data_IF_081774867316
#
_entry.id   IF_081774867316
#
_cell.length_a   1.000
_cell.length_b   1.000
_cell.length_c   1.000
_cell.angle_alpha   90.00
_cell.angle_beta   90.00
_cell.angle_gamma   90.00
#
_symmetry.space_group_name_H-M   'P 1'
#
loop_
_entity.id
_entity.type
_entity.pdbx_description
1 polymer ?
#
# COMPACT_ATOMS: atom_id res chain seq x y z
N UNK A 1 10.78 31.33 17.61
CA UNK A 1 10.71 31.42 16.24
C UNK A 1 10.79 30.08 15.22
N UNK A 2 10.61 29.62 14.43
CA UNK A 2 10.70 28.51 13.72
C UNK A 2 11.84 28.96 12.95
N UNK A 3 12.31 27.70 12.42
CA UNK A 3 14.03 27.63 11.85
C UNK A 3 13.62 28.41 10.51
N UNK A 4 14.05 29.72 9.86
CA UNK A 4 13.93 29.35 8.51
C UNK A 4 14.69 28.64 7.68
N UNK A 5 14.27 28.53 6.24
CA UNK A 5 15.20 27.23 5.61
C UNK A 5 16.25 28.17 4.72
N UNK A 6 17.09 27.72 4.70
CA UNK A 6 18.21 28.32 4.33
C UNK A 6 18.55 28.28 2.66
N UNK A 7 17.21 28.46 2.17
CA UNK A 7 17.18 28.63 1.16
C UNK A 7 16.51 29.19 0.25
N UNK A 8 17.60 30.04 -0.91
CA UNK A 8 17.15 31.21 -1.48
C UNK A 8 16.63 30.92 -3.11
N UNK A 9 15.21 30.68 -2.90
CA UNK A 9 14.32 30.32 -4.01
C UNK A 9 14.14 31.00 -5.31
N UNK A 10 14.46 33.01 -5.35
CA UNK A 10 14.83 33.99 -5.85
C UNK A 10 16.21 33.69 -6.73
N UNK A 11 17.42 33.04 -6.18
CA UNK A 11 18.48 32.88 -6.57
C UNK A 11 18.35 31.65 -7.35
N UNK A 12 17.79 30.61 -6.93
CA UNK A 12 17.47 28.98 -7.47
C UNK A 12 16.69 30.07 -8.88
N UNK A 13 15.80 30.78 -8.81
CA UNK A 13 15.06 31.22 -10.14
C UNK A 13 15.98 31.54 -11.44
N UNK A 14 16.91 32.31 -10.59
CA UNK A 14 17.60 33.33 -11.36
C UNK A 14 18.77 32.12 -12.56
N UNK A 15 19.18 31.49 -11.49
CA UNK A 15 20.18 30.62 -12.23
C UNK A 15 19.64 29.86 -13.02
N UNK A 16 18.17 28.94 -13.20
CA UNK A 16 17.11 28.42 -13.81
C UNK A 16 17.06 29.09 -14.91
N UNK A 17 16.92 30.63 -14.77
CA UNK A 17 16.23 31.06 -16.41
C UNK A 17 17.22 31.75 -16.96
N UNK A 18 18.43 31.52 -16.64
CA UNK A 18 19.78 31.81 -17.17
C UNK A 18 20.33 30.35 -17.91
N UNK A 19 20.06 28.86 -17.60
CA UNK A 19 20.48 28.33 -18.05
C UNK A 19 18.97 26.97 -18.63
N UNK A 20 18.06 28.27 -19.50
CA UNK A 20 16.82 27.39 -19.94
C UNK A 20 17.21 26.28 -20.78
N UNK A 21 17.98 26.86 -22.00
CA UNK A 21 18.67 26.09 -23.00
C UNK A 21 18.98 24.64 -22.37
N UNK A 22 19.52 24.46 -21.30
CA UNK A 22 20.48 23.49 -21.02
C UNK A 22 19.43 22.74 -20.30
N UNK A 23 18.35 22.63 -19.21
CA UNK A 23 17.74 21.98 -18.94
C UNK A 23 16.49 21.60 -19.51
N UNK A 24 15.84 21.36 -20.70
CA UNK A 24 15.13 21.57 -21.56
C UNK A 24 15.89 20.87 -22.63
N UNK A 25 15.39 19.64 -22.91
CA UNK A 25 15.72 18.94 -24.35
C UNK A 25 15.31 19.44 -25.79
N UNK A 26 16.38 19.92 -26.49
CA UNK A 26 16.21 20.52 -27.79
C UNK A 26 14.95 19.99 -28.67
N UNK A 27 15.07 18.48 -28.78
CA UNK A 27 13.94 18.77 -29.69
C UNK A 27 12.87 17.92 -29.02
N UNK A 28 12.30 17.42 -27.92
CA UNK A 28 11.25 16.95 -27.15
C UNK A 28 10.30 18.14 -26.28
N UNK A 29 11.30 19.76 -26.09
CA UNK A 29 10.95 20.17 -25.24
C UNK A 29 10.15 19.78 -23.68
N UNK A 30 10.61 18.70 -23.33
CA UNK A 30 11.08 18.24 -22.16
C UNK A 30 12.11 18.20 -20.89
N UNK A 31 11.80 18.07 -19.78
CA UNK A 31 12.85 18.22 -18.98
C UNK A 31 13.59 17.32 -18.91
N UNK A 32 14.79 17.22 -18.57
CA UNK A 32 15.96 16.38 -19.05
C UNK A 32 16.36 15.54 -17.44
N UNK A 33 16.47 14.23 -17.66
CA UNK A 33 16.13 13.67 -16.70
C UNK A 33 17.20 13.77 -15.47
N UNK A 34 17.41 13.16 -14.47
CA UNK A 34 17.73 13.58 -12.50
C UNK A 34 19.21 13.05 -12.87
N UNK A 35 19.31 11.84 -14.11
CA UNK A 35 21.11 12.18 -13.82
C UNK A 35 21.66 12.81 -15.24
N UNK A 36 21.14 13.62 -15.86
CA UNK A 36 21.75 14.38 -16.46
C UNK A 36 22.78 15.64 -16.21
N UNK A 37 24.21 15.73 -16.53
CA UNK A 37 25.10 16.34 -16.42
C UNK A 37 24.37 17.50 -15.87
N UNK A 38 24.04 18.68 -16.50
CA UNK A 38 23.04 19.55 -16.90
C UNK A 38 23.00 20.25 -15.52
N UNK A 39 21.70 19.49 -14.46
CA UNK A 39 21.75 19.42 -13.42
C UNK A 39 22.95 19.37 -11.99
N UNK A 40 23.92 18.94 -12.54
CA UNK A 40 25.42 18.96 -11.37
C UNK A 40 26.19 20.01 -11.66
N UNK A 41 26.09 20.92 -12.97
CA UNK A 41 26.50 22.14 -13.14
C UNK A 41 26.11 23.56 -12.71
N UNK A 42 24.45 22.74 -12.45
CA UNK A 42 23.35 24.11 -12.13
C UNK A 42 23.62 24.22 -10.59
N UNK A 43 24.17 22.80 -9.97
CA UNK A 43 24.21 23.05 -8.59
C UNK A 43 25.28 23.61 -8.09
N UNK A 44 26.78 23.74 -8.69
CA UNK A 44 27.77 23.98 -8.48
C UNK A 44 27.86 25.55 -8.74
N UNK A 45 26.65 26.45 -9.67
CA UNK A 45 26.39 27.83 -9.48
C UNK A 45 25.45 27.84 -8.28
N UNK A 46 25.44 27.19 -7.69
CA UNK A 46 24.13 27.26 -6.19
C UNK A 46 25.20 27.09 -5.37
N UNK A 47 26.45 26.86 -5.24
CA UNK A 47 27.29 26.40 -3.99
C UNK A 47 26.60 25.14 -3.52
N UNK A 48 26.39 24.17 -3.78
CA UNK A 48 25.94 23.12 -3.16
C UNK A 48 24.70 23.02 -2.28
N UNK A 49 23.98 24.04 -2.65
CA UNK A 49 23.49 24.11 -0.94
C UNK A 49 21.91 23.25 -0.86
N UNK A 50 22.00 22.46 -2.10
CA UNK A 50 20.88 21.48 -2.52
C UNK A 50 21.09 20.29 -3.29
N UNK A 51 20.90 19.41 -3.50
CA UNK A 51 20.77 18.15 -4.09
C UNK A 51 20.49 18.12 -5.46
N UNK A 52 21.05 17.49 -6.40
CA UNK A 52 20.82 17.48 -8.06
C UNK A 52 19.63 16.53 -8.12
N UNK A 53 19.30 16.08 -7.86
CA UNK A 53 17.83 14.82 -7.53
C UNK A 53 16.73 15.94 -6.89
N UNK A 54 17.07 16.69 -5.74
CA UNK A 54 15.88 18.03 -4.71
C UNK A 54 15.37 18.75 -6.04
N UNK A 55 16.95 19.44 -6.81
CA UNK A 55 16.84 20.77 -7.74
C UNK A 55 15.99 20.15 -8.71
N UNK A 56 16.06 18.50 -9.48
CA UNK A 56 14.95 18.47 -10.34
C UNK A 56 13.66 18.14 -9.91
N UNK A 57 13.60 17.63 -8.66
CA UNK A 57 12.31 17.47 -8.15
C UNK A 57 11.25 18.71 -7.97
N UNK A 58 12.50 19.39 -7.27
CA UNK A 58 11.85 21.07 -7.33
C UNK A 58 11.15 21.56 -8.71
N UNK A 59 12.19 21.67 -9.80
CA UNK A 59 11.20 21.84 -10.91
C UNK A 59 10.48 21.01 -11.60
N UNK A 60 10.44 19.82 -12.07
CA UNK A 60 9.65 18.61 -12.08
C UNK A 60 8.17 19.29 -11.27
N UNK A 61 8.23 19.20 -9.99
CA UNK A 61 6.81 19.08 -9.35
C UNK A 61 6.19 20.71 -9.42
N UNK A 62 6.84 21.61 -10.09
CA UNK A 62 6.44 22.89 -9.95
C UNK A 62 6.84 23.61 -8.64
N UNK A 63 7.60 23.42 -7.88
CA UNK A 63 7.78 23.62 -6.45
C UNK A 63 7.95 25.55 -6.96
N UNK A 64 6.96 26.11 -6.09
CA UNK A 64 7.31 27.65 -5.78
C UNK A 64 6.79 28.40 -6.79
N UNK A 65 6.48 27.44 -7.97
CA UNK A 65 6.05 28.13 -9.26
C UNK A 65 6.94 27.74 -10.60
N UNK A 66 7.95 27.74 -10.27
CA UNK A 66 9.60 27.71 -10.93
C UNK A 66 9.49 27.24 -12.27
N UNK A 67 8.53 26.01 -12.52
CA UNK A 67 8.32 25.43 -13.82
C UNK A 67 7.63 26.56 -14.48
N UNK A 68 6.27 27.04 -14.11
CA UNK A 68 5.19 28.46 -14.79
C UNK A 68 6.13 29.24 -15.03
N UNK A 69 7.12 29.82 -13.96
CA UNK A 69 8.11 30.99 -14.49
C UNK A 69 8.82 30.22 -15.32
N UNK A 70 9.26 29.63 -15.98
CA UNK A 70 10.60 28.97 -17.07
C UNK A 70 10.00 29.02 -18.09
N UNK A 71 8.65 28.55 -18.01
CA UNK A 71 7.90 28.05 -19.73
C UNK A 71 5.69 28.90 -19.36
N UNK A 72 5.80 30.17 -19.02
CA UNK A 72 4.49 30.66 -19.09
C UNK A 72 3.50 30.14 -20.56
N UNK A 73 3.81 29.49 -21.43
CA UNK A 73 2.98 29.50 -22.54
C UNK A 73 2.51 27.49 -22.58
N UNK A 74 2.41 27.11 -21.61
CA UNK A 74 2.26 25.59 -21.82
C UNK A 74 0.74 24.93 -20.61
N UNK A 75 -0.69 25.10 -20.98
CA UNK A 75 -1.50 24.47 -20.93
C UNK A 75 -1.06 23.42 -19.80
N UNK A 76 -1.19 22.95 -18.67
CA UNK A 76 -1.03 21.41 -18.05
C UNK A 76 -1.54 20.44 -19.31
N UNK A 77 -0.10 19.73 -18.77
CA UNK A 77 0.57 18.54 -19.00
C UNK A 77 0.52 17.61 -18.20
N UNK A 78 -0.81 16.88 -17.88
CA UNK A 78 -0.70 15.76 -17.00
C UNK A 78 0.69 14.13 -17.54
N UNK A 79 1.56 14.24 -16.83
CA UNK A 79 2.21 13.40 -17.31
C UNK A 79 2.01 12.12 -16.82
N UNK A 80 2.10 11.16 -17.78
CA UNK A 80 2.17 9.68 -17.93
C UNK A 80 3.50 8.86 -17.64
N UNK A 81 3.72 8.29 -17.03
CA UNK A 81 5.51 7.85 -16.67
C UNK A 81 5.60 6.74 -17.27
N UNK A 82 6.77 6.67 -19.00
CA UNK A 82 7.46 5.37 -19.20
C UNK A 82 8.91 5.38 -17.58
N UNK A 83 8.94 4.38 -17.38
CA UNK A 83 10.59 4.20 -16.75
C UNK A 83 11.24 3.13 -17.86
N UNK A 84 12.41 3.59 -19.12
CA UNK A 84 12.97 2.76 -19.49
C UNK A 84 14.10 2.52 -18.21
N UNK A 85 14.33 1.41 -17.70
CA UNK A 85 15.88 0.76 -17.33
C UNK A 85 16.68 0.39 -18.67
N UNK A 86 17.68 0.67 -18.65
CA UNK A 86 18.68 0.04 -19.83
C UNK A 86 18.84 -1.33 -19.32
N UNK A 87 19.04 -2.76 -19.76
CA UNK A 87 19.72 -3.53 -19.79
C UNK A 87 19.09 -4.30 -21.23
N UNK A 88 20.79 -4.45 -21.32
CA UNK A 88 20.76 -5.75 -22.78
C UNK A 88 20.57 -6.92 -23.42
N UNK A 89 19.64 -6.26 -24.52
CA UNK A 89 19.88 -7.85 -25.59
C UNK A 89 19.76 -9.12 -25.29
N UNK A 90 18.45 -10.16 -25.50
CA UNK A 90 18.21 -11.27 -26.66
C UNK A 90 17.27 -10.53 -27.35
N UNK A 91 17.46 -10.92 -28.64
CA UNK A 91 16.68 -10.63 -30.07
C UNK A 91 15.90 -12.36 -30.15
N UNK A 92 14.55 -12.28 -29.94
CA UNK A 92 14.08 -13.15 -31.14
C UNK A 92 13.19 -13.39 -31.48
N UNK A 93 11.74 -13.11 -32.54
CA UNK A 93 11.20 -12.86 -33.58
C UNK A 93 9.47 -13.25 -32.79
N UNK A 94 8.83 -12.06 -33.14
CA UNK A 94 7.53 -11.70 -34.02
C UNK A 94 6.39 -13.36 -33.83
N UNK A 95 5.11 -12.31 -32.63
CA UNK A 95 4.10 -12.24 -33.67
C UNK A 95 3.29 -11.18 -33.29
N UNK A 96 3.03 -10.14 -34.11
CA UNK A 96 2.10 -8.75 -33.29
C UNK A 96 0.65 -9.03 -33.49
N UNK A 97 0.02 -9.29 -31.91
CA UNK A 97 -0.99 -9.32 -31.60
C UNK A 97 -1.41 -7.53 -31.33
N UNK A 98 -1.93 -6.20 -31.43
CA UNK A 98 -2.22 -5.25 -31.19
C UNK A 98 -3.43 -5.23 -30.38
N UNK A 99 -3.19 -5.49 -29.09
CA UNK A 99 -4.24 -5.57 -27.93
C UNK A 99 -4.10 -3.86 -27.45
N UNK A 100 -5.20 -3.15 -27.62
CA UNK A 100 -5.74 -1.99 -27.13
C UNK A 100 -5.66 -1.90 -25.53
N UNK A 101 -4.01 -1.05 -25.62
CA UNK A 101 -3.42 -0.61 -24.74
C UNK A 101 -4.24 0.95 -24.07
N UNK A 102 -5.53 0.56 -24.07
CA UNK A 102 -6.32 1.79 -23.01
C UNK A 102 -7.49 1.89 -22.17
N UNK A 103 -8.03 0.39 -22.22
CA UNK A 103 -9.11 0.46 -20.72
C UNK A 103 -8.86 -0.08 -19.89
N UNK A 104 -9.03 1.27 -18.86
CA UNK A 104 -8.44 1.32 -17.68
C UNK A 104 -9.57 0.41 -16.72
N UNK A 105 -8.38 -0.96 -16.23
CA UNK A 105 -9.69 -1.90 -16.11
C UNK A 105 -10.05 -1.31 -14.53
N UNK A 106 -11.72 -1.43 -14.64
CA UNK A 106 -12.37 -1.31 -13.21
C UNK A 106 -13.35 -2.70 -13.58
N UNK A 107 -12.72 -2.62 -12.29
CA UNK A 107 -14.03 -4.03 -11.63
C UNK A 107 -15.30 -3.83 -10.65
N UNK A 108 -16.41 -4.30 -10.98
CA UNK A 108 -17.25 -3.52 -10.16
C UNK A 108 -17.84 -5.23 -9.40
N UNK A 109 -18.16 -5.77 -8.09
CA UNK A 109 -18.86 -6.72 -7.36
C UNK A 109 -18.95 -6.35 -6.14
N UNK A 110 -20.45 -7.39 -5.63
CA UNK A 110 -20.58 -7.11 -4.43
C UNK A 110 -20.56 -8.28 -3.45
N UNK A 111 -19.80 -7.96 -2.09
CA UNK A 111 -19.46 -8.40 -1.09
C UNK A 111 -20.45 -8.68 -0.17
N UNK A 112 -20.89 -10.20 -0.11
CA UNK A 112 -22.22 -10.56 0.83
C UNK A 112 -21.34 -11.38 2.02
N UNK A 113 -21.73 -10.36 3.18
CA UNK A 113 -21.07 -10.67 4.41
C UNK A 113 -22.69 -11.39 5.54
N UNK A 114 -22.42 -12.89 5.84
CA UNK A 114 -23.02 -13.14 6.62
C UNK A 114 -23.30 -12.31 8.49
N UNK A 115 -24.52 -11.85 9.04
CA UNK A 115 -24.83 -11.45 10.21
C UNK A 115 -23.45 -11.65 11.10
N UNK A 116 -23.04 -13.37 11.51
CA UNK A 116 -21.54 -13.70 12.28
C UNK A 116 -20.50 -13.28 11.91
N UNK A 117 -20.25 -13.00 10.31
CA UNK A 117 -19.22 -12.44 10.22
C UNK A 117 -18.89 -10.56 10.16
N UNK A 118 -20.09 -10.34 10.15
CA UNK A 118 -20.40 -8.77 9.69
C UNK A 118 -19.96 -8.18 11.67
N UNK A 119 -20.79 -8.79 12.79
CA UNK A 119 -20.69 -9.03 13.89
C UNK A 119 -18.88 -9.30 14.65
N UNK A 120 -18.08 -9.90 13.78
CA UNK A 120 -16.87 -10.40 14.36
C UNK A 120 -16.08 -9.10 13.50
N UNK A 121 -16.24 -8.20 13.16
CA UNK A 121 -15.69 -7.04 12.16
C UNK A 121 -16.36 -5.84 12.57
N UNK A 122 -17.53 -5.48 13.19
CA UNK A 122 -18.30 -4.38 13.84
C UNK A 122 -18.71 -4.40 15.15
N UNK A 123 -18.62 -3.08 15.70
CA UNK A 123 -18.64 -2.78 16.80
C UNK A 123 -19.64 -1.37 16.65
N UNK A 124 -20.60 -1.40 17.03
CA UNK A 124 -21.32 0.47 17.48
C UNK A 124 -20.11 0.99 18.09
N UNK A 125 -19.37 0.65 19.05
CA UNK A 125 -18.75 1.55 20.50
C UNK A 125 -17.29 1.72 19.93
N UNK A 126 -16.60 1.22 18.59
CA UNK A 126 -15.37 0.84 18.41
C UNK A 126 -14.90 1.83 18.05
N UNK A 127 -14.27 3.08 18.28
CA UNK A 127 -13.70 4.35 18.27
C UNK A 127 -12.33 4.50 17.91
N UNK A 128 -11.47 5.11 16.91
CA UNK A 128 -10.47 5.85 16.84
C UNK A 128 -9.92 7.08 17.13
N UNK A 129 -9.59 7.53 17.71
CA UNK A 129 -9.01 8.69 18.16
C UNK A 129 -7.59 9.37 17.68
N UNK A 130 -7.60 10.09 16.66
CA UNK A 130 -6.27 10.51 15.76
C UNK A 130 -5.99 11.80 16.47
N UNK A 131 -4.50 12.49 16.36
CA UNK A 131 -4.26 13.20 17.05
C UNK A 131 -4.67 14.39 15.57
N UNK A 132 -5.02 16.18 15.73
CA UNK A 132 -5.01 16.84 14.72
C UNK A 132 -3.84 17.10 14.39
N UNK A 133 -3.09 17.72 12.73
CA UNK A 133 -2.07 18.65 12.46
C UNK A 133 -1.94 20.23 12.57
N UNK A 134 -3.36 20.58 13.46
CA UNK A 134 -3.74 22.10 12.59
C UNK A 134 -3.44 22.76 13.93
N UNK A 135 -2.51 22.17 14.85
CA UNK A 135 -1.79 23.26 15.74
C UNK A 135 -3.64 23.60 17.13
N UNK A 136 -4.89 23.26 16.73
CA UNK A 136 -5.95 22.97 17.79
C UNK A 136 -5.85 22.16 18.40
N UNK A 137 -6.15 22.27 19.78
CA UNK A 137 -6.89 21.37 20.73
C UNK A 137 -8.22 20.71 20.70
N UNK A 138 -8.32 19.62 19.91
CA UNK A 138 -9.04 18.42 20.57
C UNK A 138 -8.74 17.29 19.44
N UNK A 139 -8.53 15.91 19.58
CA UNK A 139 -8.67 14.88 18.87
C UNK A 139 -9.53 14.70 17.84
N UNK A 140 -9.54 14.11 17.14
CA UNK A 140 -10.33 13.73 16.16
C UNK A 140 -10.80 12.62 16.51
N UNK A 141 -12.00 12.08 17.00
CA UNK A 141 -12.57 10.71 16.80
C UNK A 141 -13.55 10.25 15.76
N UNK A 142 -13.16 9.19 15.07
CA UNK A 142 -13.96 8.32 13.91
C UNK A 142 -14.08 7.45 14.25
N UNK A 143 -15.52 6.58 14.70
CA UNK A 143 -16.15 5.12 14.27
C UNK A 143 -15.58 4.48 13.11
N UNK A 144 -14.91 3.60 13.71
CA UNK A 144 -13.91 1.96 12.58
C UNK A 144 -14.87 1.19 12.85
N UNK A 145 -14.39 0.16 12.03
CA UNK A 145 -14.27 -1.71 12.07
C UNK A 145 -13.53 -1.92 13.15
N UNK A 146 -13.65 -3.15 13.56
CA UNK A 146 -12.76 -3.74 14.69
C UNK A 146 -11.49 -3.93 14.35
N UNK A 147 -10.27 -3.21 14.79
CA UNK A 147 -8.98 -2.98 14.26
C UNK A 147 -8.31 -4.64 14.49
N UNK A 148 -7.48 -4.63 13.30
CA UNK A 148 -6.71 -6.27 12.99
C UNK A 148 -7.99 -7.06 12.82
N UNK A 149 -9.66 -6.92 13.15
CA UNK A 149 -10.07 -7.92 12.65
C UNK A 149 -10.51 -7.71 11.09
N UNK A 150 -11.03 -6.40 10.53
CA UNK A 150 -11.79 -6.35 9.24
C UNK A 150 -10.89 -6.93 8.43
N UNK A 151 -9.67 -6.36 8.57
CA UNK A 151 -9.09 -6.10 6.75
C UNK A 151 -8.47 -7.61 6.53
N UNK A 152 -8.24 -8.69 7.38
CA UNK A 152 -8.04 -10.38 7.22
C UNK A 152 -9.76 -10.83 6.51
N UNK A 153 -11.03 -10.29 6.26
CA UNK A 153 -12.54 -10.99 6.84
C UNK A 153 -12.75 -10.41 4.94
N UNK A 154 -12.37 -8.81 4.95
CA UNK A 154 -13.06 -7.97 3.56
C UNK A 154 -11.57 -8.62 2.51
N UNK A 155 -10.66 -9.23 2.82
CA UNK A 155 -9.39 -9.42 1.59
C UNK A 155 -9.55 -11.19 1.51
N UNK A 156 -10.86 -11.72 2.61
CA UNK A 156 -11.11 -13.37 2.00
C UNK A 156 -12.02 -12.98 1.14
N UNK A 157 -13.10 -12.41 1.19
CA UNK A 157 -13.91 -11.93 0.29
C UNK A 157 -14.09 -11.48 -0.73
N UNK A 158 -12.48 -10.50 -0.87
CA UNK A 158 -12.15 -9.86 -2.19
C UNK A 158 -11.50 -11.32 -3.14
N UNK A 159 -10.58 -11.84 -2.94
CA UNK A 159 -9.98 -13.12 -3.08
C UNK A 159 -10.74 -13.90 -3.85
N UNK A 160 -12.00 -14.45 -2.85
CA UNK A 160 -13.60 -15.54 -3.27
C UNK A 160 -14.01 -14.97 -4.01
N UNK A 161 -14.21 -13.36 -4.30
CA UNK A 161 -15.00 -13.25 -5.45
C UNK A 161 -13.87 -12.49 -6.76
N UNK A 162 -12.66 -12.61 -6.69
CA UNK A 162 -11.69 -11.91 -8.05
C UNK A 162 -10.69 -12.84 -7.88
N UNK A 163 -10.50 -13.43 -7.74
CA UNK A 163 -9.56 -14.55 -7.84
C UNK A 163 -8.30 -13.65 -8.19
N UNK A 164 -8.05 -12.57 -7.66
CA UNK A 164 -6.61 -11.35 -7.84
C UNK A 164 -5.83 -11.85 -6.62
N UNK A 165 -4.28 -12.06 -7.32
CA UNK A 165 -3.45 -12.38 -5.98
C UNK A 165 -2.85 -11.00 -5.77
N UNK A 166 -3.71 -9.92 -5.77
CA UNK A 166 -3.53 -8.72 -5.33
C UNK A 166 -2.92 -8.66 -3.83
N UNK A 167 -1.75 -7.91 -3.25
CA UNK A 167 -1.55 -7.20 -1.54
C UNK A 167 -2.09 -6.25 -1.70
N UNK A 168 -3.11 -6.45 -1.31
CA UNK A 168 -4.34 -4.88 -0.72
C UNK A 168 -3.67 -4.52 0.50
N UNK A 169 -3.36 -3.49 0.83
CA UNK A 169 -2.67 -2.56 2.07
C UNK A 169 -4.03 -1.52 2.12
N UNK A 170 -4.73 -2.07 3.44
CA UNK A 170 -5.94 -1.63 3.79
C UNK A 170 -5.71 -0.28 4.59
N UNK A 171 -6.45 0.83 4.48
CA UNK A 171 -5.77 2.39 5.07
C UNK A 171 -7.07 2.25 6.24
N UNK A 172 -7.91 2.47 6.11
CA UNK A 172 -9.31 2.89 6.98
C UNK A 172 -10.66 2.13 6.27
N UNK A 173 -11.32 1.80 7.22
CA UNK A 173 -12.92 1.56 7.31
C UNK A 173 -13.65 2.08 8.12
N UNK A 174 -14.14 3.21 7.83
CA UNK A 174 -14.89 4.84 8.48
C UNK A 174 -16.38 4.30 8.47
N UNK A 175 -16.89 4.47 9.92
CA UNK A 175 -18.21 4.21 10.02
C UNK A 175 -18.58 5.58 9.80
N UNK A 176 -19.99 6.08 9.49
CA UNK A 176 -20.75 7.30 9.56
C UNK A 176 -21.93 6.60 9.66
N UNK A 177 -22.47 6.44 10.86
CA UNK A 177 -24.02 6.43 11.36
C UNK A 177 -24.48 7.15 10.59
N UNK A 178 -24.88 8.42 10.74
CA UNK A 178 -25.57 9.71 10.35
C UNK A 178 -25.46 10.22 8.74
N UNK A 179 -24.45 9.51 8.24
CA UNK A 179 -23.62 9.69 6.89
C UNK A 179 -25.07 9.24 5.49
N UNK A 180 -24.46 9.74 4.27
CA UNK A 180 -24.94 9.30 2.95
C UNK A 180 -24.31 7.87 2.85
N UNK A 181 -22.87 7.27 3.82
CA UNK A 181 -22.52 6.40 3.33
C UNK A 181 -21.94 5.60 4.96
N UNK A 182 -22.69 5.08 5.21
CA UNK A 182 -22.59 4.30 6.29
C UNK A 182 -21.24 3.72 6.85
N UNK A 183 -20.88 3.05 5.67
CA UNK A 183 -19.10 2.43 6.03
C UNK A 183 -18.50 2.57 4.65
N UNK A 184 -17.46 3.25 4.61
CA UNK A 184 -16.18 3.28 3.39
C UNK A 184 -15.06 2.70 3.76
N UNK A 185 -14.83 1.96 3.06
CA UNK A 185 -13.24 1.17 3.17
C UNK A 185 -12.47 1.71 2.23
N UNK A 186 -11.30 1.84 2.13
CA UNK A 186 -10.38 2.21 1.54
C UNK A 186 -9.31 1.00 1.31
N UNK A 187 -8.21 0.66 -0.08
CA UNK A 187 -7.60 -0.02 0.35
C UNK A 187 -6.50 0.59 -1.03
N UNK A 188 -5.30 0.29 -1.05
CA UNK A 188 -4.45 0.19 -2.27
C UNK A 188 -3.51 -1.05 -2.27
N UNK A 189 -3.52 -1.59 -3.87
CA UNK A 189 -2.35 -2.41 -3.68
C UNK A 189 -1.12 -2.37 -3.65
N UNK A 190 -0.22 -2.99 -3.32
CA UNK A 190 1.10 -2.27 -2.74
C UNK A 190 2.05 -2.59 -3.92
N UNK A 191 1.74 -3.21 -5.01
CA UNK A 191 2.54 -4.09 -6.28
C UNK A 191 1.83 -3.68 -7.81
N UNK A 192 0.87 -3.40 -7.95
CA UNK A 192 -0.09 -2.74 -9.21
C UNK A 192 -0.69 -1.48 -9.10
N UNK A 193 -0.50 -0.85 -7.66
CA UNK A 193 -1.03 0.06 -7.11
C UNK A 193 -2.67 0.46 -7.47
N UNK A 194 -3.06 -0.49 -7.92
CA UNK A 194 -5.03 -0.62 -7.33
C UNK A 194 -5.81 -0.05 -6.65
N UNK A 195 -6.43 0.67 -6.89
CA UNK A 195 -7.43 1.35 -5.44
C UNK A 195 -9.12 0.16 -5.40
N UNK A 196 -8.81 -0.10 -3.92
CA UNK A 196 -9.77 -0.94 -3.71
C UNK A 196 -10.84 0.22 -3.29
N UNK A 197 -12.22 0.30 -3.24
CA UNK A 197 -13.09 0.76 -2.57
C UNK A 197 -14.07 0.12 -2.21
N UNK A 198 -14.63 0.21 -0.74
CA UNK A 198 -16.34 -0.71 -0.31
C UNK A 198 -17.06 0.42 0.09
N UNK A 199 -18.35 0.58 -0.42
CA UNK A 199 -18.95 1.21 -0.04
C UNK A 199 -20.16 0.95 1.00
N UNK A 200 -20.85 0.61 1.62
CA UNK A 200 -22.18 0.81 2.38
C UNK A 200 -23.06 1.57 2.69
N UNK A 201 -24.06 1.79 2.15
CA UNK A 201 -24.67 2.91 1.75
C UNK A 201 -25.69 3.32 3.17
N UNK A 202 -26.67 2.34 3.45
CA UNK A 202 -27.07 2.03 5.11
C UNK A 202 -26.95 1.47 5.50
N UNK A 203 -27.32 1.63 7.00
CA UNK A 203 -27.24 0.72 8.16
C UNK A 203 -27.37 -0.60 7.97
N UNK A 204 -26.61 -1.69 7.92
CA UNK A 204 -27.48 -3.03 7.96
C UNK A 204 -28.49 -2.81 8.77
N UNK A 205 -29.98 -3.31 8.62
CA UNK A 205 -31.20 -3.37 9.73
C UNK A 205 -30.37 -4.92 10.36
N UNK A 206 -31.95 -5.37 10.69
CA UNK A 206 -31.48 -6.83 11.32
C UNK A 206 -31.68 -8.01 10.36
N UNK A 207 -30.98 -8.05 9.26
CA UNK A 207 -30.70 -8.75 8.06
C UNK A 207 -29.77 -9.59 8.02
N UNK A 208 -29.92 -10.81 7.55
CA UNK A 208 -28.66 -12.18 7.89
C UNK A 208 -27.54 -11.84 7.01
N UNK A 209 -27.79 -10.83 5.68
CA UNK A 209 -26.51 -10.72 5.46
C UNK A 209 -26.47 -9.28 5.02
N UNK A 210 -24.91 -8.63 4.72
CA UNK A 210 -24.60 -7.18 5.13
C UNK A 210 -23.71 -7.41 3.64
N UNK A 211 -24.40 -5.96 2.67
CA UNK A 211 -24.01 -6.63 1.53
C UNK A 211 -23.16 -5.13 0.87
N UNK A 212 -21.65 -5.68 0.73
CA UNK A 212 -20.99 -4.22 0.29
C UNK A 212 -20.48 -3.88 -0.66
N UNK A 213 -20.90 -2.98 -1.55
CA UNK A 213 -20.29 -2.62 -2.96
C UNK A 213 -18.98 -2.41 -3.04
N UNK A 214 -18.56 -2.91 -3.77
CA UNK A 214 -17.07 -2.72 -4.30
C UNK A 214 -16.06 -2.28 -5.46
N UNK A 215 -15.65 -1.59 -5.57
CA UNK A 215 -14.97 -0.92 -6.56
C UNK A 215 -13.47 -1.14 -6.49
N UNK A 216 -13.08 -2.06 -7.39
CA UNK A 216 -11.51 -2.14 -7.89
C UNK A 216 -11.34 -1.69 -9.19
N UNK A 217 -10.25 -0.76 -9.37
CA UNK A 217 -9.70 0.25 -10.42
C UNK A 217 -8.13 0.09 -10.35
N UNK A 218 -7.77 0.39 -11.67
CA UNK A 218 -6.20 0.06 -12.28
C UNK A 218 -5.74 -0.87 -12.72
N UNK A 219 -4.41 -1.34 -12.42
CA UNK A 219 -3.48 -2.24 -13.38
C UNK A 219 -3.66 -3.65 -12.85
N UNK A 220 -4.71 -4.22 -12.40
CA UNK A 220 -5.27 -5.33 -11.47
C UNK A 220 -4.56 -6.54 -12.21
N UNK A 221 -5.04 -6.72 -13.75
CA UNK A 221 -4.97 -7.72 -15.00
C UNK A 221 -3.40 -8.06 -14.50
N UNK A 222 -2.57 -7.37 -14.45
CA UNK A 222 -1.24 -7.46 -14.74
C UNK A 222 -0.05 -7.66 -13.47
N UNK A 223 -1.11 -7.65 -12.54
CA UNK A 223 -0.86 -7.84 -10.43
C UNK A 223 0.02 -9.43 -10.68
N UNK A 224 1.67 -9.38 -10.65
CA UNK A 224 2.47 -10.66 -10.50
C UNK A 224 2.37 -11.18 -8.95
N UNK A 225 1.75 -10.30 -7.90
CA UNK A 225 2.01 -10.67 -6.56
C UNK A 225 2.92 -11.02 -5.76
N UNK A 226 3.74 -10.87 -5.82
CA UNK A 226 4.92 -11.85 -4.96
C UNK A 226 4.92 -11.47 -3.07
N UNK A 227 4.35 -9.95 -2.74
CA UNK A 227 3.98 -9.66 -1.31
C UNK A 227 3.02 -10.13 -0.91
N UNK A 228 3.12 -10.58 0.32
CA UNK A 228 2.65 -11.09 1.17
C UNK A 228 1.91 -10.42 1.64
N UNK A 229 0.31 -10.28 2.47
CA UNK A 229 -0.24 -9.38 3.56
C UNK A 229 0.39 -10.12 5.09
N UNK A 230 0.34 -9.20 5.83
CA UNK A 230 0.96 -9.62 7.06
C UNK A 230 -0.02 -10.14 7.67
N UNK A 231 0.08 -11.09 8.71
CA UNK A 231 -0.68 -12.15 9.58
C UNK A 231 -1.04 -11.13 10.88
N UNK A 232 -2.07 -10.96 11.09
CA UNK A 232 -2.73 -9.61 11.80
C UNK A 232 -3.97 -11.11 12.92
N UNK A 233 -4.58 -10.19 13.72
CA UNK A 233 -5.39 -10.38 14.79
C UNK A 233 -6.13 -11.35 14.86
N UNK A 234 -7.35 -12.29 15.21
CA UNK A 234 -7.18 -13.77 15.14
C UNK A 234 -6.72 -14.50 14.35
N UNK A 235 -7.07 -14.85 13.02
CA UNK A 235 -6.36 -15.61 11.89
C UNK A 235 -4.71 -15.96 12.61
N UNK A 236 -3.98 -14.60 13.29
CA UNK A 236 -2.89 -14.92 13.53
C UNK A 236 -2.75 -16.28 14.61
N UNK A 237 -3.68 -16.16 15.89
CA UNK A 237 -3.29 -16.74 16.95
C UNK A 237 -3.97 -18.11 16.74
N UNK A 238 -4.65 -18.53 15.69
CA UNK A 238 -5.52 -19.70 15.18
C UNK A 238 -4.09 -20.21 14.28
N UNK A 239 -3.55 -19.78 13.88
CA UNK A 239 -2.05 -20.48 13.33
C UNK A 239 -1.07 -20.35 14.48
N UNK A 240 -0.80 -19.72 15.29
CA UNK A 240 0.07 -19.70 16.40
C UNK A 240 -0.46 -21.30 17.54
N UNK A 241 -1.89 -21.17 17.19
CA UNK A 241 -2.34 -22.31 17.87
C UNK A 241 -2.41 -23.88 17.40
N UNK A 242 -2.43 -24.02 16.04
CA UNK A 242 -2.17 -24.69 14.89
C UNK A 242 -0.45 -25.43 15.42
N UNK A 243 0.58 -24.57 14.90
CA UNK A 243 2.24 -24.82 14.98
C UNK A 243 2.43 -25.49 16.35
N UNK A 244 1.83 -24.60 17.61
CA UNK A 244 2.70 -25.15 18.94
C UNK A 244 1.62 -25.97 19.78
N UNK A 245 0.29 -25.74 19.86
CA UNK A 245 -0.26 -26.67 20.56
C UNK A 245 -1.01 -27.97 19.61
N UNK A 246 -0.95 -27.86 18.36
CA UNK A 246 -1.25 -29.18 17.77
C UNK A 246 0.55 -29.50 16.77
N UNK A 247 1.11 -28.57 17.23
CA UNK A 247 2.77 -29.38 16.83
C UNK A 247 2.77 -29.93 15.19
N UNK A 248 1.85 -28.60 14.75
CA UNK A 248 1.71 -28.71 12.92
C UNK A 248 3.01 -28.10 12.56
N UNK A 249 3.56 -28.77 11.00
CA UNK A 249 4.75 -28.13 10.42
C UNK A 249 4.16 -26.97 9.67
N UNK A 250 4.98 -25.93 9.54
CA UNK A 250 4.85 -24.57 8.71
C UNK A 250 4.61 -25.15 7.82
N UNK A 251 5.13 -26.11 7.24
CA UNK A 251 4.57 -26.63 5.71
C UNK A 251 3.53 -27.14 5.39
N UNK A 252 2.82 -28.36 6.34
CA UNK A 252 1.83 -28.88 6.63
C UNK A 252 0.69 -28.02 6.70
N UNK A 253 0.67 -26.65 7.83
CA UNK A 253 -0.21 -25.57 7.51
C UNK A 253 -0.75 -24.72 6.77
N UNK A 254 0.41 -24.27 5.83
CA UNK A 254 0.27 -23.57 4.92
C UNK A 254 -0.18 -24.27 3.52
N UNK A 255 0.04 -25.88 3.57
CA UNK A 255 -0.71 -26.76 2.52
C UNK A 255 -1.96 -26.74 2.61
N UNK A 256 -2.58 -26.72 3.95
CA UNK A 256 -4.06 -27.11 4.64
C UNK A 256 -4.82 -25.73 4.76
N UNK A 257 -4.05 -24.79 4.22
CA UNK A 257 -4.32 -23.33 4.32
C UNK A 257 -4.63 -22.86 2.37
N UNK A 258 -3.03 -23.65 2.09
CA UNK A 258 -3.87 -23.12 0.61
C UNK A 258 -4.88 -24.22 0.09
N UNK A 259 -4.95 -25.22 0.35
CA UNK A 259 -5.86 -26.37 0.15
C UNK A 259 -7.56 -25.82 0.14
N UNK A 260 -7.61 -25.04 1.12
CA UNK A 260 -9.25 -24.28 1.64
C UNK A 260 -9.35 -23.05 0.52
N UNK A 261 -8.26 -22.35 0.51
CA UNK A 261 -8.67 -21.11 -0.58
C UNK A 261 -8.59 -21.10 -2.14
N UNK A 262 -7.69 -22.25 -2.70
CA UNK A 262 -7.29 -21.99 -3.98
C UNK A 262 -8.05 -23.62 -4.55
N UNK A 263 -8.19 -23.08 -5.77
CA UNK A 263 -8.57 -24.68 -7.08
C UNK A 263 -6.93 -24.50 -7.54
N UNK A 264 -7.13 -25.90 -8.76
CA UNK A 264 -6.53 -26.03 -9.61
C UNK A 264 -6.09 -24.80 -10.54
N UNK A 265 -5.17 -24.59 -10.83
CA UNK A 265 -4.90 -23.09 -11.44
C UNK A 265 -5.14 -21.96 -10.95
N UNK A 266 -4.83 -22.30 -9.89
CA UNK A 266 -5.41 -20.27 -9.58
C UNK A 266 -4.22 -19.48 -8.61
N UNK A 267 -3.90 -18.36 -8.89
CA UNK A 267 -2.70 -17.43 -8.59
C UNK A 267 -2.70 -17.61 -7.17
N UNK A 268 -1.66 -17.95 -6.83
CA UNK A 268 -1.50 -17.47 -5.11
C UNK A 268 -1.63 -16.09 -4.63
N UNK A 269 -3.04 -16.39 -3.52
CA UNK A 269 -3.71 -15.56 -2.82
C UNK A 269 -2.51 -14.51 -1.63
N UNK A 270 -2.10 -13.48 -1.86
CA UNK A 270 -1.28 -12.50 -0.84
C UNK A 270 -1.81 -12.61 1.20
N UNK A 271 -3.26 -13.12 0.97
CA UNK A 271 -3.02 -13.62 2.01
C UNK A 271 -2.59 -15.09 2.96
N UNK A 272 -2.56 -15.83 1.87
CA UNK A 272 -1.54 -17.13 2.49
C UNK A 272 -0.68 -16.63 2.66
N UNK A 273 -0.19 -16.96 4.05
CA UNK A 273 1.25 -16.91 4.90
C UNK A 273 2.06 -17.74 4.17
N UNK A 274 3.42 -17.11 3.78
CA UNK A 274 4.82 -17.86 3.54
C UNK A 274 4.78 -19.07 4.63
N UNK A 275 5.37 -20.17 4.13
CA UNK A 275 6.38 -20.92 5.14
C UNK A 275 7.28 -20.16 6.53
N UNK A 276 8.25 -19.24 5.46
CA UNK A 276 9.25 -18.59 6.37
C UNK A 276 8.07 -17.66 7.17
N UNK A 277 6.72 -17.22 6.89
CA UNK A 277 6.12 -16.49 7.86
C UNK A 277 5.63 -17.09 8.95
N UNK A 278 5.14 -18.24 8.64
CA UNK A 278 5.10 -19.14 9.89
C UNK A 278 5.94 -20.18 11.17
N UNK A 279 7.19 -19.95 10.23
CA UNK A 279 8.47 -20.74 11.04
C UNK A 279 8.77 -19.24 12.12
N UNK A 280 8.78 -17.99 11.41
CA UNK A 280 8.96 -17.39 12.28
C UNK A 280 7.83 -17.09 13.18
N UNK A 281 6.95 -17.31 13.12
CA UNK A 281 5.60 -17.09 13.92
C UNK A 281 5.52 -17.76 15.20
N UNK A 282 6.15 -19.06 15.04
CA UNK A 282 6.20 -20.37 15.81
C UNK A 282 7.19 -19.85 16.78
N UNK A 283 8.69 -19.60 16.03
CA UNK A 283 10.08 -19.43 16.91
C UNK A 283 9.42 -18.00 17.79
N UNK A 284 8.61 -16.88 17.53
CA UNK A 284 8.64 -15.76 18.56
C UNK A 284 7.31 -16.17 19.32
N UNK A 285 6.71 -16.89 19.52
CA UNK A 285 5.43 -17.44 20.20
C UNK A 285 6.18 -18.47 20.87
N UNK A 286 7.39 -19.60 20.92
CA UNK A 286 8.08 -19.93 21.45
C UNK A 286 9.08 -19.47 22.63
N UNK A 287 9.85 -18.23 22.04
CA UNK A 287 10.63 -17.16 22.36
C UNK A 287 9.57 -16.37 23.57
N UNK A 288 8.77 -16.01 23.47
CA UNK A 288 7.60 -15.18 24.13
C UNK A 288 6.95 -16.13 25.53
N UNK A 289 7.10 -17.38 25.37
CA UNK A 289 6.90 -18.57 26.45
C UNK A 289 8.08 -19.13 26.83
N UNK A 290 9.72 -18.67 27.06
CA UNK A 290 10.36 -18.59 27.76
C UNK A 290 10.84 -17.76 28.76
N UNK A 291 10.88 -17.96 29.87
CA UNK A 291 11.11 -17.95 31.06
C UNK A 291 12.33 -17.13 31.21
N UNK A 292 13.48 -17.63 30.86
CA UNK A 292 14.90 -16.85 30.07
C UNK A 292 14.93 -17.02 28.49
N UNK A 293 15.99 -16.19 28.20
CA UNK A 293 16.31 -16.41 27.81
C UNK A 293 18.20 -17.17 27.22
N UNK A 294 18.69 -17.38 28.38
CA UNK A 294 19.62 -18.47 28.93
C UNK A 294 18.77 -19.76 29.18
N UNK A 295 18.98 -20.72 28.56
CA UNK A 295 18.24 -22.17 29.28
C UNK A 295 18.79 -22.72 30.31
N UNK A 296 20.08 -22.43 30.90
CA UNK A 296 20.53 -22.88 32.38
C UNK A 296 19.54 -22.32 33.22
N UNK A 297 19.72 -21.04 33.22
CA UNK A 297 18.72 -19.76 34.52
C UNK A 297 17.67 -20.23 33.91
N UNK A 298 16.69 -20.73 32.64
CA UNK A 298 14.98 -20.57 32.59
C UNK A 298 15.12 -22.39 33.60
N UNK A 299 16.03 -23.37 33.46
CA UNK A 299 15.78 -24.40 34.16
C UNK A 299 15.90 -24.21 35.91
N UNK A 300 17.12 -23.56 36.24
CA UNK A 300 17.61 -23.34 37.49
C UNK A 300 15.52 -22.52 37.93
N UNK A 301 15.28 -21.49 37.04
CA UNK A 301 13.99 -21.41 38.05
C UNK A 301 13.23 -22.35 38.20
N UNK A 302 12.87 -22.93 36.84
CA UNK A 302 11.88 -24.51 37.07
C UNK A 302 12.00 -25.05 38.31
N UNK A 303 13.23 -25.43 38.78
CA UNK A 303 13.64 -26.07 39.61
C UNK A 303 13.63 -25.63 41.31
N UNK A 304 12.66 -24.27 41.08
CA UNK A 304 13.07 -23.63 42.82
C UNK A 304 11.70 -23.46 43.26
N UNK A 305 10.81 -24.45 42.92
CA UNK A 305 9.51 -24.90 43.59
C UNK A 305 9.72 -25.84 44.45
#
# INVERSE_FOLDING_TARGET
MPPTSKIDFDQILKVLSERKSDIFDKGTKLLKSPTDTCWKDIINQLNFNISSKYLYLIVKENRHNILTKLKPTLDVYKQTYRQDSSEEIISEESSRHNDDLNKESKLNFKMALPKDQWESIYDSVNSRVYKRSDGKSTNREYQTLKPYEWSPVIHNYFYALTKLPCSISYKNAKVCPNGEIFLKIYGKCTVCLSNFQGVLIDQPLCTDIVTIDCTYEGGFRHCKSSNKRKLIGNKREQLKKKLINENQSAAYVQRVEAMGLMEYGDKEPSHLPSTNALRILKHKALKDEQINSDPVIALSRLFTI
#
